data_IF_013859975464
#
_entry.id   IF_013859975464
#
_cell.length_a   1.000
_cell.length_b   1.000
_cell.length_c   1.000
_cell.angle_alpha   90.00
_cell.angle_beta   90.00
_cell.angle_gamma   90.00
#
_symmetry.space_group_name_H-M   'P 1'
#
loop_
_entity.id
_entity.type
_entity.pdbx_description
1 polymer ?
#
# COMPACT_ATOMS: atom_id res chain seq x y z
N UNK A 1 18.18 -9.38 4.90
CA UNK A 1 17.29 -10.13 5.38
C UNK A 1 15.89 -9.67 5.23
N UNK A 2 15.29 -10.62 4.70
CA UNK A 2 13.54 -10.68 3.61
C UNK A 2 12.72 -11.02 4.56
N UNK A 3 11.91 -9.95 5.10
CA UNK A 3 10.27 -9.80 6.04
C UNK A 3 9.46 -10.78 5.48
N UNK A 4 8.99 -12.10 6.86
CA UNK A 4 7.89 -12.88 5.96
C UNK A 4 6.70 -12.57 6.57
N UNK A 5 6.06 -12.01 5.86
CA UNK A 5 4.51 -11.20 6.57
C UNK A 5 3.38 -12.40 6.08
N UNK A 6 2.47 -12.40 7.45
CA UNK A 6 1.24 -13.43 7.77
C UNK A 6 0.29 -12.59 7.67
N UNK A 7 -1.68 -13.31 7.37
CA UNK A 7 -2.12 -12.50 6.99
C UNK A 7 -2.44 -11.99 8.96
N UNK A 8 -2.79 -10.81 9.44
CA UNK A 8 -3.53 -10.58 10.87
C UNK A 8 -5.17 -10.15 10.45
N UNK A 9 -5.97 -10.67 11.74
CA UNK A 9 -6.94 -10.70 11.93
C UNK A 9 -7.52 -9.07 12.72
N UNK A 10 -6.42 -8.89 13.39
CA UNK A 10 -6.47 -7.54 14.28
C UNK A 10 -6.58 -6.17 13.56
N UNK A 11 -6.66 -5.23 13.94
CA UNK A 11 -6.51 -3.86 13.12
C UNK A 11 -5.38 -3.35 13.36
N UNK A 12 -4.20 -4.14 13.93
CA UNK A 12 -2.83 -3.50 13.76
C UNK A 12 -1.80 -4.36 13.36
N UNK A 13 -0.53 -4.04 13.05
CA UNK A 13 0.58 -4.92 12.63
C UNK A 13 0.68 -5.61 14.28
N UNK A 14 0.99 -6.84 13.91
CA UNK A 14 1.38 -7.84 15.33
C UNK A 14 3.12 -8.33 14.58
N UNK A 15 3.99 -7.62 15.12
CA UNK A 15 5.39 -8.06 14.64
C UNK A 15 5.79 -9.02 15.48
N UNK A 16 6.98 -9.92 15.02
CA UNK A 16 7.08 -10.84 15.44
C UNK A 16 6.73 -12.24 15.93
N UNK A 17 5.91 -12.22 15.28
CA UNK A 17 4.66 -13.21 15.34
C UNK A 17 5.63 -15.01 15.50
N UNK A 18 5.79 -15.76 16.08
CA UNK A 18 6.02 -17.28 15.63
C UNK A 18 5.14 -18.09 15.06
N UNK A 19 5.67 -18.57 13.91
CA UNK A 19 4.71 -19.34 13.17
C UNK A 19 5.25 -20.96 12.80
N UNK A 20 5.38 -22.00 14.06
CA UNK A 20 6.15 -22.76 14.09
C UNK A 20 8.16 -22.69 13.88
N UNK A 21 8.90 -22.90 12.64
CA UNK A 21 9.84 -22.50 12.82
C UNK A 21 10.24 -20.88 11.79
N UNK A 22 8.94 -20.50 11.39
CA UNK A 22 9.18 -18.92 10.92
C UNK A 22 8.51 -17.81 12.16
N UNK A 23 9.25 -16.53 11.91
CA UNK A 23 9.48 -15.22 12.73
C UNK A 23 8.86 -14.29 11.47
N UNK A 24 7.25 -13.95 11.82
CA UNK A 24 6.53 -13.61 10.97
C UNK A 24 6.02 -11.88 11.39
N UNK A 25 5.89 -11.10 10.57
CA UNK A 25 5.10 -9.87 11.26
C UNK A 25 3.29 -9.93 10.31
N UNK A 26 2.31 -10.16 11.32
CA UNK A 26 1.48 -10.11 11.03
C UNK A 26 1.07 -8.82 10.22
N UNK A 27 0.18 -8.84 9.39
CA UNK A 27 0.02 -7.42 8.71
C UNK A 27 -1.57 -7.10 7.97
N UNK A 28 -2.08 -6.29 8.58
CA UNK A 28 -3.57 -6.43 8.27
C UNK A 28 -3.79 -5.77 6.88
N UNK A 29 -4.93 -6.24 6.09
CA UNK A 29 -4.79 -6.14 4.66
C UNK A 29 -3.94 -7.54 3.90
N UNK A 30 -3.57 -8.22 4.32
CA UNK A 30 -2.82 -9.09 3.26
C UNK A 30 -3.59 -10.09 3.26
N UNK A 31 -4.71 -10.51 4.02
CA UNK A 31 -6.06 -11.71 3.77
C UNK A 31 -6.83 -11.01 2.08
N UNK A 32 -6.48 -9.65 1.80
CA UNK A 32 -7.71 -8.90 0.42
C UNK A 32 -6.25 -9.22 0.16
N UNK A 33 -4.97 -8.80 -0.51
CA UNK A 33 -3.91 -8.76 -1.45
C UNK A 33 -3.90 -10.42 -1.57
N UNK A 34 -4.36 -11.61 -1.20
CA UNK A 34 -4.06 -12.89 -1.05
C UNK A 34 -5.32 -13.44 -2.34
N UNK A 35 -6.24 -12.50 -1.86
CA UNK A 35 -7.45 -12.85 -2.60
C UNK A 35 -7.62 -12.02 -3.47
N UNK A 36 -7.24 -11.18 -4.03
CA UNK A 36 -7.36 -10.82 -5.44
C UNK A 36 -6.33 -11.19 -6.04
N UNK A 37 -6.54 -10.66 -7.79
CA UNK A 37 -5.06 -11.58 -8.50
C UNK A 37 -3.75 -10.60 -8.55
N UNK A 38 -2.75 -11.77 -8.65
CA UNK A 38 -1.78 -10.80 -8.29
C UNK A 38 -1.35 -10.51 -10.07
N UNK A 39 -0.56 -9.39 -10.19
CA UNK A 39 0.35 -8.80 -11.23
C UNK A 39 1.56 -9.80 -11.44
N UNK A 40 2.17 -10.33 -12.55
CA UNK A 40 3.17 -11.13 -12.86
C UNK A 40 3.74 -10.11 -13.83
N UNK A 41 5.28 -9.73 -13.19
CA UNK A 41 6.36 -8.76 -13.80
C UNK A 41 7.20 -9.87 -14.52
N UNK A 42 7.90 -9.69 -15.19
CA UNK A 42 9.43 -9.89 -15.37
C UNK A 42 10.21 -8.98 -15.29
N UNK A 43 11.40 -9.03 -14.32
CA UNK A 43 12.08 -8.51 -13.35
C UNK A 43 13.92 -8.74 -14.33
N UNK A 44 14.52 -7.90 -14.50
CA UNK A 44 15.55 -8.04 -14.86
C UNK A 44 16.81 -7.11 -14.49
N UNK A 45 17.49 -8.08 -13.43
CA UNK A 45 18.07 -7.39 -12.31
C UNK A 45 19.44 -7.66 -12.73
N UNK A 46 21.00 -6.06 -12.47
CA UNK A 46 22.28 -6.67 -12.34
C UNK A 46 22.42 -7.00 -10.97
N UNK A 47 23.24 -7.90 -11.26
CA UNK A 47 23.91 -8.42 -9.66
C UNK A 47 25.24 -7.39 -9.70
N UNK A 48 25.67 -7.50 -8.56
CA UNK A 48 26.92 -6.18 -8.03
C UNK A 48 28.19 -7.39 -8.78
N UNK A 49 28.15 -8.20 -8.73
CA UNK A 49 29.04 -9.03 -9.58
C UNK A 49 28.89 -8.55 -11.19
N UNK A 50 27.69 -8.05 -12.05
CA UNK A 50 27.89 -7.64 -13.32
C UNK A 50 27.12 -8.50 -13.82
N UNK A 51 26.39 -9.56 -13.49
CA UNK A 51 26.26 -10.66 -13.93
C UNK A 51 24.44 -10.19 -14.04
N UNK A 52 23.62 -10.07 -15.16
CA UNK A 52 21.91 -10.26 -15.05
C UNK A 52 21.84 -11.15 -14.92
N UNK A 53 20.35 -10.84 -14.15
CA UNK A 53 19.47 -11.91 -13.72
C UNK A 53 17.87 -11.63 -14.18
N UNK A 54 17.18 -12.64 -14.95
CA UNK A 54 16.05 -12.32 -15.07
C UNK A 54 15.09 -13.36 -14.26
N UNK A 55 14.02 -12.53 -13.47
CA UNK A 55 13.11 -13.21 -12.74
C UNK A 55 11.65 -12.81 -12.78
N UNK A 56 11.42 -14.08 -13.09
CA UNK A 56 9.37 -13.64 -12.73
C UNK A 56 9.02 -13.14 -11.64
N UNK A 57 8.60 -12.12 -10.92
CA UNK A 57 8.25 -11.72 -10.00
C UNK A 57 6.47 -11.65 -9.75
N UNK A 58 5.76 -12.30 -8.69
CA UNK A 58 4.45 -11.79 -8.45
C UNK A 58 4.19 -10.79 -7.62
N UNK A 59 3.54 -9.77 -8.01
CA UNK A 59 3.43 -9.00 -6.86
C UNK A 59 1.38 -9.08 -6.51
N UNK A 60 1.47 -8.10 -5.30
CA UNK A 60 -0.27 -7.65 -5.15
C UNK A 60 -0.42 -6.67 -6.65
N UNK A 61 -1.58 -6.78 -7.34
CA UNK A 61 -2.48 -5.81 -7.21
C UNK A 61 -2.27 -4.15 -6.97
N UNK A 62 -1.87 -2.98 -7.52
CA UNK A 62 -2.09 -1.75 -6.89
C UNK A 62 -3.17 -1.70 -5.85
N UNK A 63 -4.28 -1.69 -5.87
CA UNK A 63 -5.45 -1.30 -5.48
C UNK A 63 -4.88 -2.31 -3.62
N UNK A 64 -4.38 -3.55 -3.80
CA UNK A 64 -3.98 -4.36 -2.79
C UNK A 64 -2.45 -3.91 -1.87
N UNK A 65 -2.20 -3.48 -2.63
CA UNK A 65 -0.72 -2.88 -2.50
C UNK A 65 -1.10 -1.46 -1.45
N UNK A 66 -1.84 -0.58 -1.92
CA UNK A 66 -2.80 0.73 -1.35
C UNK A 66 -3.31 0.25 -0.33
N UNK A 67 -3.76 -0.76 -0.07
CA UNK A 67 -4.74 -1.34 0.66
C UNK A 67 -3.88 -1.73 2.15
N UNK A 68 -2.89 -2.38 1.75
CA UNK A 68 -1.74 -2.78 2.51
C UNK A 68 -1.07 -1.47 3.44
N UNK A 69 -0.68 -0.51 2.08
CA UNK A 69 0.01 0.32 2.82
C UNK A 69 -0.54 1.38 3.70
N UNK A 70 -1.81 1.48 3.27
CA UNK A 70 -2.85 2.59 4.20
C UNK A 70 -2.67 1.60 5.64
N UNK A 71 -3.17 0.16 5.58
CA UNK A 71 -3.39 -0.22 6.81
C UNK A 71 -2.23 -0.04 7.85
N UNK A 72 -0.98 -0.55 7.09
CA UNK A 72 0.25 -0.45 7.89
C UNK A 72 0.71 0.97 7.93
N UNK A 73 0.39 2.61 7.85
CA UNK A 73 1.21 3.29 7.73
C UNK A 73 -0.05 4.11 9.04
N UNK A 74 -1.13 3.44 9.04
CA UNK A 74 -1.85 3.34 10.50
C UNK A 74 -1.33 3.48 11.71
N UNK A 75 -0.60 2.37 11.50
CA UNK A 75 0.08 2.01 12.89
C UNK A 75 1.26 2.44 13.06
N UNK A 76 2.08 3.06 12.36
CA UNK A 76 3.36 3.70 12.12
C UNK A 76 3.68 4.84 11.90
N UNK A 77 2.40 5.49 11.04
CA UNK A 77 3.03 7.03 11.18
C UNK A 77 4.07 7.60 9.79
N UNK A 78 5.35 6.54 9.63
CA UNK A 78 6.04 6.64 9.02
C UNK A 78 6.15 7.47 7.77
N UNK A 79 7.32 8.39 7.69
CA UNK A 79 6.77 9.67 6.19
C UNK A 79 7.33 8.77 5.22
N UNK A 80 8.15 7.62 5.31
CA UNK A 80 8.18 6.76 4.41
C UNK A 80 7.06 6.27 3.53
N UNK A 81 6.57 5.39 4.27
CA UNK A 81 5.35 4.80 4.13
C UNK A 81 4.05 6.10 3.00
N UNK A 82 4.27 7.44 3.84
CA UNK A 82 3.21 8.48 2.99
C UNK A 82 3.54 8.69 1.98
N UNK A 83 4.87 8.59 1.57
CA UNK A 83 5.62 9.16 0.40
C UNK A 83 5.29 7.49 -0.52
N UNK A 84 5.37 6.53 -0.08
CA UNK A 84 4.91 5.18 -0.69
C UNK A 84 3.30 5.45 -1.41
N UNK A 85 2.31 5.63 -0.26
CA UNK A 85 1.49 5.65 -0.55
C UNK A 85 0.64 6.73 -1.75
N UNK A 86 1.65 8.07 -1.64
CA UNK A 86 1.82 8.79 -2.92
C UNK A 86 1.75 8.53 -4.13
N UNK A 87 2.84 7.33 -4.12
CA UNK A 87 3.80 7.22 -5.46
C UNK A 87 2.07 5.87 -5.71
N UNK A 88 1.85 5.06 -4.78
CA UNK A 88 0.71 4.45 -5.29
C UNK A 88 -0.85 4.75 -5.81
N UNK A 89 -0.39 6.07 -5.17
CA UNK A 89 -1.99 6.85 -5.51
C UNK A 89 -1.75 6.89 -7.08
N UNK A 90 -1.03 7.69 -7.56
CA UNK A 90 -0.42 8.15 -8.73
C UNK A 90 -0.65 6.53 -9.76
N UNK A 91 0.53 5.66 -8.91
CA UNK A 91 0.55 4.63 -10.39
C UNK A 91 -1.37 3.51 -9.86
N UNK A 92 -1.99 3.88 -9.33
CA UNK A 92 -3.69 3.34 -9.32
C UNK A 92 -4.02 4.79 -10.46
N UNK A 93 -4.38 5.63 -10.13
CA UNK A 93 -5.09 6.31 -11.20
C UNK A 93 -4.78 6.35 -12.66
N UNK A 94 -3.14 6.04 -13.10
CA UNK A 94 -2.14 5.77 -14.13
C UNK A 94 -2.53 4.31 -14.91
N UNK A 95 -2.83 3.69 -14.14
CA UNK A 95 -3.15 2.32 -14.53
C UNK A 95 -5.07 2.25 -14.84
N UNK A 96 -5.86 3.49 -14.95
CA UNK A 96 -7.15 4.00 -14.71
C UNK A 96 -7.93 3.15 -13.65
N UNK A 97 -7.30 3.10 -12.60
CA UNK A 97 -7.99 2.64 -11.74
C UNK A 97 -9.09 4.12 -11.05
N UNK A 98 -10.75 3.81 -10.60
CA UNK A 98 -11.26 4.90 -10.00
C UNK A 98 -12.36 3.86 -9.22
N UNK A 99 -12.91 5.36 -8.30
CA UNK A 99 -13.58 4.88 -6.90
C UNK A 99 -14.43 3.26 -6.80
N UNK A 100 -14.76 3.31 -8.57
CA UNK A 100 -16.04 1.89 -8.55
C UNK A 100 -14.90 0.83 -8.25
N UNK A 101 -13.99 0.42 -8.70
CA UNK A 101 -12.76 -0.54 -8.92
C UNK A 101 -12.51 -0.83 -7.20
N UNK A 102 -12.27 0.30 -6.34
CA UNK A 102 -12.40 -0.10 -5.30
C UNK A 102 -12.80 -1.45 -4.33
N UNK A 103 -12.17 -2.15 -3.63
CA UNK A 103 -12.59 -2.87 -2.82
C UNK A 103 -13.68 -2.73 -2.00
N UNK A 104 -14.83 -3.38 -2.12
CA UNK A 104 -16.38 -3.22 -0.90
C UNK A 104 -16.01 -4.23 0.02
N UNK A 105 -14.94 -4.26 0.36
CA UNK A 105 -14.84 -5.64 1.66
C UNK A 105 -14.31 -4.90 2.73
N UNK A 106 -14.83 -5.45 3.80
CA UNK A 106 -14.44 -4.67 5.38
C UNK A 106 -12.66 -4.12 5.22
N UNK A 107 -12.08 -5.17 5.12
CA UNK A 107 -10.62 -4.19 5.06
C UNK A 107 -10.70 -2.96 3.73
N UNK A 108 -10.97 -3.29 2.71
CA UNK A 108 -11.19 -2.28 1.24
C UNK A 108 -11.56 -0.87 1.90
N UNK A 109 -12.37 -1.18 3.13
CA UNK A 109 -13.35 -0.19 3.59
C UNK A 109 -12.86 0.69 5.04
N UNK A 110 -11.83 -0.06 5.29
CA UNK A 110 -11.01 0.37 6.35
C UNK A 110 -9.50 1.12 6.05
N UNK A 111 -9.04 0.49 4.78
CA UNK A 111 -7.67 1.56 4.21
C UNK A 111 -8.70 2.51 3.46
N UNK A 112 -9.42 2.72 2.99
CA UNK A 112 -10.23 3.95 2.13
C UNK A 112 -10.14 5.38 3.41
N UNK A 113 -10.93 4.83 4.51
CA UNK A 113 -10.89 5.27 5.41
C UNK A 113 -9.92 5.93 6.49
N UNK A 114 -8.73 5.00 5.97
CA UNK A 114 -6.91 5.26 6.65
C UNK A 114 -6.79 6.66 5.64
N UNK A 115 -6.87 6.59 4.61
CA UNK A 115 -6.03 7.54 3.11
C UNK A 115 -7.06 8.82 3.08
N UNK A 116 -8.30 8.85 4.02
CA UNK A 116 -9.08 10.15 3.59
C UNK A 116 -8.90 10.51 4.80
N UNK A 117 -8.37 9.76 6.07
CA UNK A 117 -8.09 10.75 7.10
C UNK A 117 -6.86 11.28 7.25
N UNK A 118 -5.78 10.56 7.09
CA UNK A 118 -4.56 11.09 6.89
C UNK A 118 -4.21 11.84 5.65
N UNK A 119 -4.52 12.23 4.20
CA UNK A 119 -4.39 12.09 3.44
C UNK A 119 -5.74 13.19 2.42
N UNK A 120 -7.02 13.01 3.11
CA UNK A 120 -8.08 13.83 2.30
C UNK A 120 -7.81 15.16 3.01
N UNK A 121 -7.71 15.57 4.12
CA UNK A 121 -7.81 17.21 4.20
C UNK A 121 -6.26 17.93 4.38
N UNK A 122 -6.10 19.67 3.57
CA UNK A 122 -5.48 19.72 3.20
C UNK A 122 -4.03 20.15 4.32
N UNK A 123 -4.05 20.12 5.91
CA UNK A 123 -3.85 19.81 6.92
C UNK A 123 -3.11 18.80 7.21
N UNK A 124 -3.64 17.58 6.47
CA UNK A 124 -3.18 16.31 6.99
C UNK A 124 -1.92 15.45 7.08
N UNK A 125 -1.91 15.13 8.47
CA UNK A 125 -0.17 14.38 8.54
C UNK A 125 0.48 14.30 7.57
N UNK A 126 -0.30 13.22 7.03
CA UNK A 126 -0.05 12.59 6.05
C UNK A 126 0.58 13.27 4.66
N UNK A 127 -0.60 13.77 4.37
CA UNK A 127 -0.15 14.76 3.68
C UNK A 127 0.62 15.63 3.41
N UNK A 128 1.35 15.83 4.68
CA UNK A 128 2.63 16.82 4.97
C UNK A 128 3.82 16.11 4.59
N UNK A 129 3.78 14.59 5.01
CA UNK A 129 4.73 13.43 4.74
C UNK A 129 5.23 13.15 3.88
N UNK A 130 4.01 13.09 3.00
CA UNK A 130 4.16 12.91 1.23
C UNK A 130 4.98 13.30 0.55
N UNK A 131 4.83 14.84 0.24
CA UNK A 131 5.24 15.71 0.38
C UNK A 131 5.51 17.04 0.79
N UNK A 132 6.95 17.93 0.02
CA UNK A 132 6.74 19.01 1.01
C UNK A 132 5.93 20.05 0.32
N UNK A 133 5.86 20.20 -0.90
CA UNK A 133 5.45 21.20 -2.28
C UNK A 133 3.81 21.12 -2.09
N UNK A 134 3.22 22.01 -2.53
CA UNK A 134 1.94 22.43 -2.43
C UNK A 134 1.10 21.80 -3.48
N UNK A 135 1.66 21.98 -4.50
CA UNK A 135 1.52 21.10 -5.89
C UNK A 135 1.18 20.01 -5.73
N UNK A 136 2.48 19.28 -5.44
CA UNK A 136 2.17 17.88 -4.63
C UNK A 136 0.81 17.49 -4.13
N UNK A 137 1.01 18.13 -2.85
CA UNK A 137 -0.44 18.15 -2.12
C UNK A 137 -1.25 17.97 -2.39
N UNK A 138 -1.62 19.07 -3.57
CA UNK A 138 -3.26 19.46 -3.95
C UNK A 138 -3.31 17.92 -5.03
N UNK A 139 -2.64 18.07 -5.47
CA UNK A 139 -2.77 16.72 -6.57
C UNK A 139 -2.95 15.45 -6.02
N UNK A 140 -2.27 15.41 -4.98
CA UNK A 140 -2.37 13.73 -4.20
C UNK A 140 -3.90 13.63 -3.74
N UNK A 141 -4.14 14.93 -2.99
CA UNK A 141 -5.72 14.86 -3.04
C UNK A 141 -6.96 15.35 -3.87
N UNK A 142 -7.06 15.09 -4.73
CA UNK A 142 -7.33 15.31 -6.50
C UNK A 142 -7.31 13.81 -6.89
N UNK A 143 -6.35 13.18 -6.64
CA UNK A 143 -5.97 11.74 -7.53
C UNK A 143 -6.73 10.86 -6.43
N UNK A 144 -6.85 10.70 -5.17
CA UNK A 144 -7.57 10.45 -3.82
C UNK A 144 -8.93 10.26 -4.29
N UNK A 145 -9.37 11.11 -4.26
CA UNK A 145 -10.95 11.77 -4.68
C UNK A 145 -11.20 10.75 -5.79
N UNK A 146 -10.48 10.47 -6.69
CA UNK A 146 -10.83 9.87 -8.05
C UNK A 146 -10.94 8.11 -7.95
N UNK A 147 -9.83 8.29 -7.31
CA UNK A 147 -9.55 6.29 -7.04
C UNK A 147 -10.43 5.84 -5.30
N UNK A 148 -9.91 6.42 -4.26
CA UNK A 148 -10.68 6.11 -3.18
C UNK A 148 -12.13 6.69 -2.61
N UNK A 149 -13.05 5.61 -2.82
CA UNK A 149 -14.46 5.62 -2.34
C UNK A 149 -13.88 6.83 -0.71
N UNK A 150 -15.13 7.73 -0.34
CA UNK A 150 -16.26 8.05 0.64
C UNK A 150 -17.23 7.47 1.24
N UNK A 151 -17.29 6.65 2.24
CA UNK A 151 -18.28 6.29 2.99
C UNK A 151 -19.37 7.28 4.06
#
# INVERSE_FOLDING_TARGET
MVDILAPSYQNSLVPNQRHGDLVVDEVPGLVLALHRPAESLTAHVQLTSGRGLSLRVVLPDVTSALCLKALAYRGRFAAKDAVDLWRLINAAYAAGLRVADWPGSVTGRQAAAVLHRFFGAPGAAGLKQASPRVGDRTRLRALLREVVPVW
#
